data_IF_539437601043
#
_entry.id   IF_539437601043
#
_cell.length_a   1.000
_cell.length_b   1.000
_cell.length_c   1.000
_cell.angle_alpha   90.00
_cell.angle_beta   90.00
_cell.angle_gamma   90.00
#
_symmetry.space_group_name_H-M   'P 1'
#
loop_
_entity.id
_entity.type
_entity.pdbx_description
1 polymer ?
#
# COMPACT_ATOMS: atom_id res chain seq x y z
N UNK A 1 33.34 -27.74 -61.64
CA UNK A 1 33.50 -27.81 -59.90
C UNK A 1 33.80 -26.80 -58.93
N UNK A 2 32.49 -26.00 -58.68
CA UNK A 2 32.74 -24.81 -57.86
C UNK A 2 31.48 -25.11 -56.91
N UNK A 3 32.41 -25.19 -55.94
CA UNK A 3 32.06 -25.09 -54.14
C UNK A 3 31.39 -23.50 -53.60
N UNK A 4 30.20 -23.36 -54.02
CA UNK A 4 29.37 -22.31 -53.30
C UNK A 4 28.93 -22.27 -52.08
N UNK A 5 29.91 -21.53 -51.21
CA UNK A 5 29.61 -21.44 -49.46
C UNK A 5 28.86 -20.34 -48.73
N UNK A 6 27.07 -20.75 -48.85
CA UNK A 6 26.35 -20.23 -48.78
C UNK A 6 26.62 -19.73 -47.06
N UNK A 7 27.05 -18.39 -46.47
CA UNK A 7 27.21 -17.72 -45.65
C UNK A 7 25.81 -17.47 -44.91
N UNK A 8 25.64 -17.87 -43.84
CA UNK A 8 24.26 -17.62 -43.26
C UNK A 8 24.40 -16.53 -42.25
N UNK A 9 23.90 -15.20 -42.87
CA UNK A 9 23.54 -14.40 -41.80
C UNK A 9 22.93 -14.25 -40.42
N UNK A 10 23.34 -14.76 -39.56
CA UNK A 10 22.41 -14.92 -38.41
C UNK A 10 21.89 -13.72 -37.95
N UNK A 11 20.91 -12.69 -37.90
CA UNK A 11 20.59 -11.46 -37.47
C UNK A 11 20.02 -11.48 -35.78
N UNK A 12 20.47 -11.61 -34.78
CA UNK A 12 20.27 -11.30 -33.71
C UNK A 12 19.62 -10.34 -33.26
N UNK A 13 18.26 -10.10 -33.37
CA UNK A 13 17.55 -9.10 -32.94
C UNK A 13 17.83 -9.32 -31.70
N UNK A 14 18.55 -8.85 -30.56
CA UNK A 14 18.03 -8.78 -29.13
C UNK A 14 17.04 -7.29 -28.96
N UNK A 15 16.03 -8.14 -29.28
CA UNK A 15 14.87 -7.12 -28.91
C UNK A 15 15.03 -6.70 -27.15
N UNK A 16 15.11 -5.88 -27.08
CA UNK A 16 14.54 -5.76 -25.11
C UNK A 16 13.65 -5.54 -25.47
N UNK A 17 12.53 -6.35 -24.58
CA UNK A 17 11.28 -6.05 -24.03
C UNK A 17 11.99 -5.53 -23.20
N UNK A 18 11.54 -4.24 -22.83
CA UNK A 18 11.04 -3.75 -22.22
C UNK A 18 10.27 -3.67 -21.23
N UNK A 19 9.79 -4.59 -20.40
CA UNK A 19 8.49 -4.80 -19.67
C UNK A 19 8.35 -3.38 -18.60
N UNK A 20 7.12 -3.10 -19.29
CA UNK A 20 6.30 -2.45 -17.92
C UNK A 20 6.40 -2.81 -16.79
N UNK A 21 6.99 -2.40 -15.81
CA UNK A 21 6.43 -2.41 -14.34
C UNK A 21 5.40 -2.63 -14.20
N UNK A 22 4.79 -3.61 -14.49
CA UNK A 22 3.29 -3.66 -13.96
C UNK A 22 3.48 -3.79 -12.33
N UNK A 23 3.21 -2.03 -11.94
CA UNK A 23 2.64 -1.83 -10.54
C UNK A 23 1.32 -2.56 -10.39
N UNK A 24 1.40 -3.98 -9.55
CA UNK A 24 0.72 -4.47 -9.33
C UNK A 24 0.19 -3.82 -7.74
N UNK A 25 -1.24 -2.71 -8.03
CA UNK A 25 -1.52 -2.46 -6.83
C UNK A 25 -2.75 -3.62 -6.50
N UNK A 26 -2.11 -4.34 -5.82
CA UNK A 26 -2.83 -5.16 -4.66
C UNK A 26 -4.03 -4.59 -4.15
N UNK A 27 -4.88 -4.13 -4.70
CA UNK A 27 -6.01 -3.57 -3.35
C UNK A 27 -6.67 -5.01 -3.08
N UNK A 28 -6.41 -5.05 -1.49
CA UNK A 28 -6.41 -6.55 -0.89
C UNK A 28 -7.55 -6.13 -0.43
N UNK A 29 -8.60 -6.77 -0.42
CA UNK A 29 -9.96 -6.54 0.62
C UNK A 29 -9.45 -7.16 1.79
N UNK A 30 -9.96 -6.25 2.74
CA UNK A 30 -9.72 -6.95 4.12
C UNK A 30 -9.98 -8.32 4.16
N UNK A 31 -8.96 -9.57 4.72
CA UNK A 31 -9.18 -11.06 5.21
C UNK A 31 -9.40 -10.97 6.52
N UNK A 32 -9.88 -12.48 6.84
CA UNK A 32 -9.45 -12.36 8.55
C UNK A 32 -8.54 -12.41 8.79
N UNK A 33 -7.43 -12.80 8.20
CA UNK A 33 -5.72 -12.54 8.40
C UNK A 33 -5.10 -10.99 8.50
N UNK A 34 -6.01 -10.20 7.80
CA UNK A 34 -5.83 -8.72 8.35
C UNK A 34 -6.32 -7.97 8.91
N UNK A 35 -7.21 -8.96 9.97
CA UNK A 35 -7.82 -7.89 11.17
C UNK A 35 -7.09 -7.32 12.11
N UNK A 36 -6.43 -8.40 12.72
CA UNK A 36 -5.21 -8.07 13.66
C UNK A 36 -4.57 -6.62 13.34
N UNK A 37 -3.66 -6.82 12.04
CA UNK A 37 -2.85 -6.27 11.62
C UNK A 37 -2.94 -5.11 11.52
N UNK A 38 -4.53 -4.98 11.01
CA UNK A 38 -5.08 -3.43 10.36
C UNK A 38 -5.43 -2.76 12.18
N UNK A 39 -6.05 -3.56 12.89
CA UNK A 39 -6.19 -3.03 14.24
C UNK A 39 -5.22 -2.03 14.82
N UNK A 40 -4.03 -3.42 14.85
CA UNK A 40 -2.80 -2.97 15.48
C UNK A 40 -1.91 -1.60 14.78
N UNK A 41 -2.22 -1.39 13.35
CA UNK A 41 -1.88 -0.62 12.87
C UNK A 41 -2.68 0.68 12.65
N UNK A 42 -4.16 0.34 13.07
CA UNK A 42 -4.49 2.13 13.57
C UNK A 42 -4.34 2.79 14.88
N UNK A 43 -4.36 1.79 16.00
CA UNK A 43 -3.54 1.96 17.14
C UNK A 43 -2.61 2.29 17.72
N UNK A 44 -1.54 1.89 16.91
CA UNK A 44 -0.22 2.58 16.85
C UNK A 44 -0.35 3.51 15.84
N UNK A 45 -0.59 4.30 15.19
CA UNK A 45 -0.18 4.91 14.17
C UNK A 45 0.48 6.07 14.52
N UNK A 46 0.46 6.79 15.82
CA UNK A 46 1.04 7.77 16.56
C UNK A 46 2.60 7.30 16.69
N UNK A 47 2.77 6.29 17.28
CA UNK A 47 4.14 5.44 16.70
C UNK A 47 4.90 5.31 15.89
N UNK A 48 4.27 5.11 14.43
CA UNK A 48 4.15 4.81 13.29
C UNK A 48 4.36 5.88 12.68
N UNK A 49 4.10 7.37 13.06
CA UNK A 49 4.70 8.10 12.70
C UNK A 49 6.09 8.69 12.65
N UNK A 50 6.34 8.22 13.74
CA UNK A 50 8.07 8.33 14.63
C UNK A 50 9.52 7.72 13.42
N UNK A 51 8.51 6.39 13.21
CA UNK A 51 9.10 5.41 12.35
C UNK A 51 9.06 6.00 10.92
N UNK A 52 7.90 6.98 10.11
CA UNK A 52 8.07 7.24 8.86
C UNK A 52 9.01 7.97 8.70
N UNK A 53 9.88 9.21 9.83
CA UNK A 53 10.73 10.30 9.47
C UNK A 53 11.91 9.68 9.48
N UNK A 54 12.30 8.78 9.45
CA UNK A 54 13.52 7.42 9.08
C UNK A 54 13.93 6.97 7.67
N UNK A 55 12.68 6.86 7.41
CA UNK A 55 12.44 6.31 5.86
C UNK A 55 13.08 7.12 4.94
N UNK A 56 13.65 6.43 4.21
CA UNK A 56 14.83 6.99 3.30
C UNK A 56 14.77 6.36 2.15
N UNK A 57 14.12 4.97 1.54
CA UNK A 57 13.36 4.27 0.49
C UNK A 57 12.20 3.63 0.76
N UNK A 58 11.31 3.46 -0.23
CA UNK A 58 9.83 2.87 0.10
C UNK A 58 10.34 1.58 -1.22
N UNK A 59 10.22 0.40 -0.82
CA UNK A 59 10.79 -0.28 -2.18
C UNK A 59 9.33 -0.31 -2.82
N UNK A 60 8.05 -0.81 -2.07
CA UNK A 60 6.61 -1.16 -2.03
C UNK A 60 5.71 -0.50 -1.18
N UNK A 61 4.34 0.18 -1.82
CA UNK A 61 3.40 0.06 -1.25
C UNK A 61 2.59 -0.92 -1.42
N UNK A 62 1.65 -1.55 -0.30
CA UNK A 62 0.55 -2.09 -0.16
C UNK A 62 -0.96 -1.78 0.46
N UNK A 63 -2.14 -1.31 0.03
CA UNK A 63 -3.21 -1.39 -0.04
C UNK A 63 -4.23 -2.10 0.85
N UNK A 64 -4.88 -1.93 1.39
CA UNK A 64 -5.98 -2.84 2.58
C UNK A 64 -7.01 -1.85 2.84
N UNK A 65 -8.06 -2.46 2.00
CA UNK A 65 -9.40 -1.10 1.57
C UNK A 65 -10.28 -1.67 3.26
N UNK A 66 -10.31 -0.47 4.05
CA UNK A 66 -11.26 -0.94 4.92
C UNK A 66 -12.70 -1.23 5.39
N UNK A 67 -13.35 -0.28 3.96
CA UNK A 67 -14.40 -0.10 3.48
C UNK A 67 -14.85 -1.16 2.75
N UNK A 68 -14.35 -1.78 2.53
CA UNK A 68 -14.89 -3.05 0.80
C UNK A 68 -15.60 -3.90 2.40
N UNK A 69 -16.92 -4.50 1.86
CA UNK A 69 -17.64 -5.25 3.09
C UNK A 69 -17.29 -6.75 2.46
N UNK A 70 -16.09 -7.38 3.47
CA UNK A 70 -16.21 -8.37 3.37
C UNK A 70 -17.37 -8.87 3.36
N UNK A 71 -18.04 -10.11 2.23
CA UNK A 71 -18.78 -11.02 2.32
C UNK A 71 -18.76 -12.21 3.30
N UNK A 72 -19.00 -11.80 4.31
CA UNK A 72 -19.24 -12.73 5.78
C UNK A 72 -19.46 -14.29 5.35
N UNK A 73 -18.23 -14.70 4.77
CA UNK A 73 -18.36 -16.02 5.33
C UNK A 73 -19.32 -16.80 6.78
N UNK A 74 -20.65 -17.26 6.36
CA UNK A 74 -21.07 -17.27 7.50
C UNK A 74 -20.52 -17.94 8.88
N UNK A 75 -20.45 -17.00 9.90
CA UNK A 75 -19.82 -17.49 10.97
C UNK A 75 -18.49 -16.61 11.51
N UNK A 76 -18.12 -15.75 10.57
CA UNK A 76 -16.81 -15.21 10.59
C UNK A 76 -16.79 -14.17 11.67
N UNK A 77 -16.52 -13.83 12.75
CA UNK A 77 -16.56 -12.25 13.55
C UNK A 77 -15.39 -11.43 12.93
N UNK A 78 -15.53 -11.07 11.36
CA UNK A 78 -14.84 -9.96 11.01
C UNK A 78 -15.18 -8.44 11.31
N UNK A 79 -14.89 -7.71 11.82
CA UNK A 79 -15.02 -6.53 12.46
C UNK A 79 -15.94 -5.73 11.43
N UNK A 80 -16.90 -5.24 11.18
CA UNK A 80 -17.90 -4.21 10.38
C UNK A 80 -16.42 -2.96 10.29
N UNK A 81 -16.91 -2.24 9.08
CA UNK A 81 -16.05 -1.08 8.47
C UNK A 81 -16.22 0.29 9.74
N UNK A 82 -17.90 -0.03 10.40
CA UNK A 82 -18.07 0.95 11.96
C UNK A 82 -16.88 0.67 12.83
N UNK A 83 -16.57 -0.40 12.84
CA UNK A 83 -15.65 -0.87 14.14
C UNK A 83 -14.46 -0.18 13.96
N UNK A 84 -13.63 -0.10 12.54
CA UNK A 84 -12.52 0.32 11.96
C UNK A 84 -13.00 1.63 11.94
N UNK A 85 -13.91 2.21 11.62
CA UNK A 85 -14.02 3.63 11.80
C UNK A 85 -14.31 4.24 13.45
N UNK A 86 -14.76 3.97 14.04
CA UNK A 86 -14.85 4.21 15.60
C UNK A 86 -13.49 4.11 16.30
N UNK A 87 -12.89 3.18 15.84
CA UNK A 87 -11.42 3.02 16.20
C UNK A 87 -10.36 4.10 15.90
N UNK A 88 -10.72 3.95 14.22
CA UNK A 88 -9.41 5.99 14.17
C UNK A 88 -10.31 7.04 14.79
N UNK A 89 -11.61 7.14 15.32
CA UNK A 89 -12.09 8.28 15.85
C UNK A 89 -11.20 7.96 17.08
N UNK A 90 -11.55 7.30 17.76
CA UNK A 90 -10.86 6.83 19.04
C UNK A 90 -9.16 7.51 19.42
N UNK A 91 -8.32 6.97 18.28
CA UNK A 91 -6.70 7.34 18.07
C UNK A 91 -7.19 8.93 16.95
N UNK A 92 -7.60 9.53 16.69
CA UNK A 92 -7.50 10.78 15.89
C UNK A 92 -6.23 11.35 15.83
N UNK A 93 -5.94 11.81 16.99
CA UNK A 93 -4.80 12.26 17.53
C UNK A 93 -3.36 11.53 16.42
N UNK A 94 -3.31 10.44 16.98
CA UNK A 94 -2.33 9.24 16.34
C UNK A 94 -2.38 9.24 15.15
N UNK A 95 -3.32 8.84 14.02
CA UNK A 95 -3.98 8.86 12.68
C UNK A 95 -3.61 9.96 12.64
N UNK A 96 -4.02 11.37 12.85
CA UNK A 96 -3.25 12.81 12.08
C UNK A 96 -2.07 13.02 12.42
N UNK A 97 -0.92 12.45 13.37
CA UNK A 97 0.04 12.56 13.35
C UNK A 97 1.18 11.58 12.40
N UNK A 98 0.63 10.51 12.03
CA UNK A 98 0.56 9.66 10.80
C UNK A 98 0.90 9.95 9.79
N UNK A 99 -0.64 11.20 9.24
CA UNK A 99 -0.76 11.23 8.18
C UNK A 99 0.39 12.55 7.31
N UNK A 100 0.38 13.30 8.48
CA UNK A 100 1.11 14.29 8.66
C UNK A 100 2.66 14.11 8.62
N UNK A 101 3.02 12.87 8.98
CA UNK A 101 4.46 12.58 9.07
C UNK A 101 4.40 11.84 7.51
N UNK A 102 3.87 11.02 7.18
CA UNK A 102 4.13 10.55 5.37
C UNK A 102 3.90 11.56 4.72
N UNK A 103 3.27 13.08 4.61
CA UNK A 103 3.23 14.18 3.82
C UNK A 103 4.62 14.90 4.23
N UNK A 104 5.49 15.16 5.09
CA UNK A 104 6.60 15.70 5.97
C UNK A 104 7.70 15.16 5.10
N UNK A 105 7.84 13.63 4.91
CA UNK A 105 8.96 12.67 4.49
C UNK A 105 8.58 12.91 3.20
N UNK A 106 9.87 13.71 2.71
CA UNK A 106 9.49 14.00 0.63
C UNK A 106 9.66 12.25 -0.13
N UNK A 107 10.20 11.35 0.87
CA UNK A 107 9.97 10.01 0.00
C UNK A 107 9.01 9.45 0.10
N UNK A 108 7.94 9.06 1.20
CA UNK A 108 6.64 8.78 1.60
C UNK A 108 5.47 9.25 0.61
N UNK A 109 5.92 10.44 0.68
CA UNK A 109 4.73 11.54 -0.05
C UNK A 109 4.56 11.42 -1.68
N UNK A 110 6.39 10.91 -2.21
CA UNK A 110 6.34 10.70 -3.39
C UNK A 110 6.07 9.40 -3.74
N UNK A 111 5.50 8.46 -2.76
CA UNK A 111 5.61 7.13 -2.93
C UNK A 111 3.90 6.99 -3.02
N UNK A 112 2.98 8.09 -2.43
CA UNK A 112 1.47 8.03 -1.83
C UNK A 112 0.96 8.47 -3.37
N UNK A 113 1.79 9.86 -3.95
CA UNK A 113 1.73 10.21 -5.34
C UNK A 113 1.31 9.49 -6.18
N UNK A 114 2.56 8.62 -6.14
CA UNK A 114 3.26 7.38 -7.32
C UNK A 114 2.00 6.94 -7.55
N UNK A 115 0.88 6.18 -6.32
CA UNK A 115 0.60 4.81 -6.17
C UNK A 115 -0.93 5.73 -6.06
N UNK A 116 -0.97 7.46 -6.25
CA UNK A 116 -2.54 7.97 -6.09
C UNK A 116 -3.29 7.77 -4.60
N UNK A 117 -3.03 7.59 -3.86
CA UNK A 117 -3.14 7.73 -2.12
C UNK A 117 -3.52 8.76 -1.86
N UNK A 118 -4.35 9.35 -1.02
CA UNK A 118 -5.01 10.33 -0.42
C UNK A 118 -4.61 10.13 1.10
N UNK A 119 -3.61 11.00 1.39
CA UNK A 119 -3.30 11.17 2.65
C UNK A 119 -4.49 10.52 3.68
N UNK A 120 -5.38 11.65 3.34
CA UNK A 120 -6.55 11.43 4.25
C UNK A 120 -7.86 10.07 4.61
N UNK A 121 -7.36 9.94 3.71
CA UNK A 121 -7.89 8.12 3.79
C UNK A 121 -7.54 6.94 4.73
N UNK A 122 -6.21 7.41 4.90
CA UNK A 122 -4.98 6.53 5.56
C UNK A 122 -5.39 6.61 7.61
N UNK A 123 -5.81 5.16 7.57
CA UNK A 123 -6.29 5.22 8.51
C UNK A 123 -5.13 4.39 9.83
N UNK A 124 -4.14 3.72 9.01
CA UNK A 124 -2.57 3.30 9.92
C UNK A 124 -1.99 2.98 8.88
N UNK A 125 -0.80 2.60 9.40
CA UNK A 125 0.02 2.02 8.50
C UNK A 125 1.16 0.62 9.37
N UNK A 126 1.74 -0.19 8.45
CA UNK A 126 2.92 -1.06 8.73
C UNK A 126 4.07 -0.72 7.86
N UNK A 127 5.14 -0.58 8.49
CA UNK A 127 6.34 -0.04 8.01
C UNK A 127 7.45 -1.54 8.22
N UNK A 128 7.78 -1.85 7.08
CA UNK A 128 8.50 -3.04 7.48
C UNK A 128 10.16 -2.52 7.66
N UNK A 129 10.92 -3.33 8.80
CA UNK A 129 12.41 -2.93 8.59
C UNK A 129 13.18 -2.47 7.01
N UNK A 130 12.87 -2.93 5.94
CA UNK A 130 13.04 -2.55 4.72
C UNK A 130 12.47 -1.37 4.41
N UNK A 131 11.33 -0.61 5.20
CA UNK A 131 10.78 0.51 4.40
C UNK A 131 9.66 0.29 3.15
N UNK A 132 9.37 -0.91 3.39
CA UNK A 132 8.15 -0.70 2.83
C UNK A 132 6.62 -0.66 3.44
N UNK A 133 5.92 -0.12 2.63
CA UNK A 133 4.28 0.25 3.61
C UNK A 133 3.63 -0.18 3.13
N UNK A 134 2.38 -1.07 4.19
CA UNK A 134 1.17 -1.51 4.35
C UNK A 134 -0.01 -0.12 4.48
N UNK A 135 -0.41 -0.09 3.79
CA UNK A 135 -1.30 1.19 4.29
C UNK A 135 -2.67 0.59 4.26
N UNK A 136 -3.37 1.29 5.48
CA UNK A 136 -4.82 0.99 5.65
C UNK A 136 -5.56 1.75 5.53
N UNK A 137 -6.78 1.78 4.39
CA UNK A 137 -7.44 3.18 3.48
C UNK A 137 -8.94 2.69 3.79
N UNK A 138 -9.98 3.67 4.13
CA UNK A 138 -10.81 4.17 3.44
C UNK A 138 -11.25 4.68 2.16
N UNK A 139 -12.19 4.03 1.26
CA UNK A 139 -11.90 4.55 0.10
C UNK A 139 -12.40 6.06 0.29
N UNK A 140 -13.66 6.00 1.05
CA UNK A 140 -14.91 7.36 1.31
C UNK A 140 -14.94 7.43 2.60
N UNK A 141 -13.81 8.05 2.79
CA UNK A 141 -13.61 8.57 4.23
C UNK A 141 -14.44 10.49 4.14
N UNK A 142 -15.64 10.71 4.00
CA UNK A 142 -16.28 11.80 3.90
C UNK A 142 -16.11 12.51 5.85
N UNK A 143 -15.22 13.14 6.01
CA UNK A 143 -14.69 14.02 6.99
C UNK A 143 -15.43 15.02 7.23
N UNK A 144 -16.98 15.26 6.46
CA UNK A 144 -17.13 16.16 6.90
C UNK A 144 -18.11 15.74 8.20
N UNK A 145 -18.43 16.71 9.13
CA UNK A 145 -19.37 16.67 10.07
C UNK A 145 -20.51 16.85 10.10
#
# INVERSE_FOLDING_TARGET
>A
MHHLKARAFALLIAGSLIMPEAVLMAHAQVSQSDVQPSFSAIMNAGTRADRVKSITKVPSVGVVRLDVPVVPLMGSDVPSWQEFKIMVQRNYAGVSKLRRALMANPVTRAALAKYRIDPSQIAGAQISSRGSLRLYIFSRWNTRP
#
